data_IF_786249673986
#
_entry.id   IF_786249673986
#
_cell.length_a   1.000
_cell.length_b   1.000
_cell.length_c   1.000
_cell.angle_alpha   90.00
_cell.angle_beta   90.00
_cell.angle_gamma   90.00
#
_symmetry.space_group_name_H-M   'P 1'
#
loop_
_entity.id
_entity.type
_entity.pdbx_description
1 polymer ?
#
# COMPACT_ATOMS: atom_id res chain seq x y z
N UNK A 1 -0.48 11.36 1.35
CA UNK A 1 0.71 11.73 0.95
C UNK A 1 1.23 10.59 0.35
N UNK A 2 1.99 10.78 -1.03
CA UNK A 2 2.21 9.38 -1.90
C UNK A 2 3.81 9.72 -1.71
N UNK A 3 5.08 8.86 -1.82
CA UNK A 3 6.56 8.55 -1.93
C UNK A 3 6.50 7.41 -2.62
N UNK A 4 7.31 7.40 -3.45
CA UNK A 4 7.11 6.08 -4.47
C UNK A 4 9.07 6.06 -4.56
N UNK A 5 9.59 4.55 -4.33
CA UNK A 5 10.31 4.16 -4.20
C UNK A 5 10.93 2.93 -5.12
N UNK A 6 12.07 2.61 -5.70
CA UNK A 6 12.64 1.63 -5.82
C UNK A 6 13.67 0.78 -5.42
N UNK A 7 13.76 -0.43 -6.00
CA UNK A 7 15.20 -1.10 -5.63
C UNK A 7 16.21 -1.59 -6.18
N UNK A 8 16.86 -0.88 -5.80
CA UNK A 8 18.33 -0.42 -6.71
C UNK A 8 19.64 -0.85 -6.40
N UNK A 9 20.15 -2.36 -7.02
CA UNK A 9 21.28 -2.78 -6.53
C UNK A 9 21.00 -3.12 -4.90
N UNK A 10 20.02 -3.59 -4.68
CA UNK A 10 19.06 -4.53 -3.27
C UNK A 10 18.97 -3.35 -2.38
N UNK A 11 19.37 -2.30 -2.54
CA UNK A 11 18.69 -0.66 -1.80
C UNK A 11 17.56 -0.22 -2.03
N UNK A 12 16.49 0.06 -1.15
CA UNK A 12 15.53 1.15 -1.41
C UNK A 12 15.72 2.27 -1.88
N UNK A 13 15.61 3.02 -2.58
CA UNK A 13 15.86 4.49 -3.23
C UNK A 13 14.72 5.32 -3.68
N UNK A 14 14.73 6.34 -3.27
CA UNK A 14 13.33 7.12 -3.56
C UNK A 14 13.63 7.70 -4.97
N UNK A 15 12.47 7.63 -5.94
CA UNK A 15 12.87 7.48 -7.14
C UNK A 15 10.74 8.65 -7.38
N UNK A 16 11.55 9.29 -8.01
CA UNK A 16 10.35 10.22 -9.68
C UNK A 16 9.81 9.56 -10.80
N UNK A 17 8.79 9.16 -10.71
CA UNK A 17 8.76 8.12 -12.16
C UNK A 17 7.61 7.31 -12.34
N UNK A 18 7.35 6.70 -13.80
CA UNK A 18 6.27 5.99 -13.90
C UNK A 18 6.73 4.21 -13.66
N UNK A 19 7.09 3.89 -12.93
CA UNK A 19 7.60 2.55 -12.72
C UNK A 19 8.18 2.04 -11.07
N UNK A 20 7.15 2.35 -10.08
CA UNK A 20 7.69 2.00 -8.67
C UNK A 20 7.26 0.44 -8.61
N UNK A 21 8.22 0.12 -7.53
CA UNK A 21 8.08 -1.21 -7.20
C UNK A 21 7.87 -0.79 -5.61
N UNK A 22 7.48 0.10 -5.30
CA UNK A 22 6.81 0.23 -3.65
C UNK A 22 6.38 1.63 -3.91
N UNK A 23 5.02 1.44 -3.26
CA UNK A 23 4.58 3.18 -2.76
C UNK A 23 3.93 2.98 -1.48
N UNK A 24 4.46 3.72 -0.60
CA UNK A 24 4.04 4.03 0.41
C UNK A 24 3.02 5.49 0.37
N UNK A 25 2.26 4.81 0.92
CA UNK A 25 0.28 5.74 1.52
C UNK A 25 0.63 6.33 2.92
N UNK A 26 0.66 7.83 3.35
CA UNK A 26 0.94 7.88 4.80
C UNK A 26 -0.49 8.87 4.51
N UNK A 27 -1.29 8.59 5.51
CA UNK A 27 -3.09 9.27 5.32
C UNK A 27 -3.43 9.42 4.27
N UNK A 28 -3.71 8.26 3.46
CA UNK A 28 -4.43 8.65 2.17
C UNK A 28 -5.76 9.41 2.20
N UNK A 29 -5.76 10.44 0.86
CA UNK A 29 -7.14 10.99 0.49
C UNK A 29 -7.86 10.33 0.37
N UNK A 30 -9.13 10.18 -0.08
CA UNK A 30 -10.20 9.99 -0.73
C UNK A 30 -9.78 9.49 -2.54
N UNK A 31 -9.27 10.10 -2.79
CA UNK A 31 -8.67 9.79 -4.41
C UNK A 31 -7.97 8.78 -4.73
N UNK A 32 -6.80 8.92 -3.44
CA UNK A 32 -5.80 8.01 -3.31
C UNK A 32 -6.11 6.63 -3.14
N UNK A 33 -7.49 6.80 -1.71
CA UNK A 33 -7.93 5.29 -1.22
C UNK A 33 -8.73 4.45 -2.53
N UNK A 34 -9.63 5.67 -3.30
CA UNK A 34 -10.12 4.72 -4.43
C UNK A 34 -9.15 4.83 -5.45
N UNK A 35 -8.27 5.31 -5.47
CA UNK A 35 -7.10 4.45 -6.60
C UNK A 35 -6.30 3.45 -6.33
N UNK A 36 -6.53 2.56 -4.65
CA UNK A 36 -5.82 1.57 -4.20
C UNK A 36 -6.87 0.56 -4.39
N UNK A 37 -8.00 0.99 -4.27
CA UNK A 37 -8.96 0.13 -4.37
C UNK A 37 -9.32 -0.50 -5.61
N UNK A 38 -9.58 0.76 -7.19
CA UNK A 38 -9.71 0.17 -8.45
C UNK A 38 -8.64 -0.51 -8.69
N UNK A 39 -7.45 0.01 -8.83
CA UNK A 39 -5.75 -0.38 -9.60
C UNK A 39 -5.26 -1.52 -8.93
N UNK A 40 -5.41 -1.65 -7.67
CA UNK A 40 -4.71 -2.70 -6.67
C UNK A 40 -5.45 -3.52 -6.10
N UNK A 41 -7.23 -3.61 -6.42
CA UNK A 41 -7.70 -4.52 -5.75
C UNK A 41 -7.78 -4.91 -4.66
N UNK A 42 -7.19 -3.93 -3.27
CA UNK A 42 -7.12 -3.90 -2.05
C UNK A 42 -8.70 -4.01 -2.06
N UNK A 43 -9.04 -5.07 -0.73
CA UNK A 43 -10.28 -4.33 -0.17
C UNK A 43 -10.49 -3.19 0.82
N UNK A 44 -12.08 -2.75 0.44
CA UNK A 44 -12.17 -1.75 1.70
C UNK A 44 -11.67 -1.96 3.11
N UNK A 45 -12.30 -2.92 3.50
CA UNK A 45 -12.08 -3.57 5.00
C UNK A 45 -10.08 -3.38 5.16
N UNK A 46 -9.91 -4.17 4.19
CA UNK A 46 -8.33 -4.29 4.44
C UNK A 46 -7.49 -3.14 4.43
N UNK A 47 -8.09 -1.99 3.58
CA UNK A 47 -7.40 -0.69 3.51
C UNK A 47 -7.37 0.02 5.11
N UNK A 48 -8.59 -0.12 4.93
CA UNK A 48 -9.14 0.82 6.58
C UNK A 48 -8.62 0.14 7.46
N UNK A 49 -8.51 -1.17 8.08
CA UNK A 49 -7.36 -2.09 8.73
C UNK A 49 -6.44 -1.31 9.01
N UNK A 50 -5.13 -1.75 7.57
CA UNK A 50 -4.10 -1.00 7.58
C UNK A 50 -3.80 0.37 8.13
N UNK A 51 -4.83 1.50 8.01
CA UNK A 51 -4.82 2.37 8.90
C UNK A 51 -5.31 3.01 10.37
N UNK A 52 -5.67 1.93 10.85
CA UNK A 52 -6.06 1.93 12.28
C UNK A 52 -4.92 1.34 13.40
N UNK A 53 -4.31 2.43 13.97
CA UNK A 53 -3.65 2.13 14.92
C UNK A 53 -3.91 0.64 16.03
N UNK A 54 -5.50 0.73 15.99
CA UNK A 54 -6.07 -0.21 17.12
C UNK A 54 -6.34 -1.47 16.52
N UNK A 55 -6.12 -1.71 15.63
CA UNK A 55 -6.00 -3.10 14.46
C UNK A 55 -5.09 -4.12 14.77
N UNK A 56 -5.79 -5.01 15.10
CA UNK A 56 -5.37 -6.35 15.36
C UNK A 56 -3.87 -6.68 14.44
N UNK A 57 -2.73 -7.08 14.70
CA UNK A 57 -1.78 -7.42 13.60
C UNK A 57 -2.22 -9.17 12.98
N UNK A 58 -2.11 -9.34 11.71
CA UNK A 58 -2.52 -10.19 10.84
C UNK A 58 -2.22 -10.35 9.95
N UNK A 59 -1.58 -11.65 9.24
CA UNK A 59 -1.72 -11.96 7.25
C UNK A 59 -3.16 -12.41 7.22
N UNK A 60 -3.81 -11.74 5.73
CA UNK A 60 -4.56 -12.12 5.09
C UNK A 60 -3.77 -12.04 3.64
N UNK A 61 -4.18 -13.36 2.87
CA UNK A 61 -4.51 -14.56 2.14
C UNK A 61 -5.39 -14.24 1.03
N UNK A 62 -5.37 -13.21 -0.03
CA UNK A 62 -6.17 -13.06 -1.09
C UNK A 62 -6.19 -13.64 -2.57
N UNK A 63 -6.57 -13.98 -3.29
CA UNK A 63 -6.43 -14.71 -4.39
C UNK A 63 -5.37 -13.80 -5.15
N UNK A 64 -4.99 -12.75 -5.30
CA UNK A 64 -4.55 -11.72 -5.73
C UNK A 64 -3.07 -11.10 -5.24
N UNK A 65 -3.40 -10.56 -3.77
CA UNK A 65 -1.95 -10.26 -2.79
C UNK A 65 -2.27 -10.83 -1.77
N UNK A 66 -1.48 -10.62 -0.93
CA UNK A 66 -1.28 -11.20 0.56
C UNK A 66 -1.02 -9.43 1.01
N UNK A 67 -2.17 -9.60 2.21
CA UNK A 67 -1.83 -8.12 2.90
C UNK A 67 -1.23 -8.89 4.02
N UNK A 68 -0.67 -7.74 4.97
CA UNK A 68 0.19 -7.63 6.29
C UNK A 68 -0.47 -6.50 7.30
N UNK A 69 -0.95 -6.42 8.21
CA UNK A 69 -1.60 -5.84 9.42
C UNK A 69 -0.54 -5.56 10.52
N UNK A 70 0.03 -4.31 10.28
CA UNK A 70 0.86 -4.46 11.66
C UNK A 70 0.51 -3.91 13.17
#
# INVERSE_FOLDING_TARGET
MVKLYNIVESRVTECVGTKENIAVYINPDEKERRYLIQKYQIDEHTLQSALDPDELSRIEIESNHVAIIL
#
